data_IF_076086593268
#
_entry.id   IF_076086593268
#
_cell.length_a   1.000
_cell.length_b   1.000
_cell.length_c   1.000
_cell.angle_alpha   90.00
_cell.angle_beta   90.00
_cell.angle_gamma   90.00
#
_symmetry.space_group_name_H-M   'P 1'
#
loop_
_entity.id
_entity.type
_entity.pdbx_description
1 polymer ?
#
# COMPACT_ATOMS: atom_id res chain seq x y z
N UNK A 1 7.14 8.77 22.36
CA UNK A 1 6.34 7.64 22.31
C UNK A 1 5.52 7.93 23.60
N UNK A 2 4.15 7.82 22.79
CA UNK A 2 2.80 8.29 23.34
C UNK A 2 1.84 7.07 23.09
N UNK A 3 2.53 5.78 23.21
CA UNK A 3 1.21 4.60 22.26
C UNK A 3 1.56 3.00 22.87
N UNK A 4 2.57 2.75 24.17
CA UNK A 4 2.10 1.88 24.64
C UNK A 4 1.77 2.00 26.12
N UNK A 5 0.64 0.93 26.52
CA UNK A 5 0.01 0.65 27.53
C UNK A 5 0.72 -0.38 28.36
N UNK A 6 0.94 -0.81 29.36
CA UNK A 6 1.14 -1.42 30.20
C UNK A 6 -0.16 -2.13 30.70
N UNK A 7 -0.44 -3.60 30.36
CA UNK A 7 -1.52 -4.86 30.90
C UNK A 7 -0.58 -5.61 31.72
N UNK A 8 -1.54 -5.44 33.42
CA UNK A 8 -1.16 -6.72 34.41
C UNK A 8 -1.24 -8.21 33.29
N UNK A 9 -1.92 -8.24 32.44
CA UNK A 9 -1.72 -9.71 31.53
C UNK A 9 -0.60 -9.96 31.63
N UNK A 10 0.40 -9.02 30.89
CA UNK A 10 1.86 -9.52 30.28
C UNK A 10 2.36 -9.84 31.42
N UNK A 11 2.21 -9.92 33.13
CA UNK A 11 2.94 -10.55 33.76
C UNK A 11 2.43 -12.54 33.79
N UNK A 12 1.39 -12.85 33.37
CA UNK A 12 0.78 -14.15 33.31
C UNK A 12 1.89 -14.79 32.74
N UNK A 13 2.69 -16.32 32.87
CA UNK A 13 3.50 -16.94 31.95
C UNK A 13 2.53 -18.01 30.82
N UNK A 14 1.64 -17.92 31.36
CA UNK A 14 0.76 -18.68 30.04
C UNK A 14 -0.14 -17.30 29.18
N UNK A 15 0.02 -16.08 29.50
CA UNK A 15 -0.36 -15.57 28.51
C UNK A 15 0.42 -14.06 28.01
N UNK A 16 0.79 -14.41 26.50
CA UNK A 16 1.54 -14.15 26.00
C UNK A 16 0.55 -12.63 25.18
N UNK A 17 0.78 -11.62 25.41
CA UNK A 17 -0.19 -10.83 24.18
C UNK A 17 0.30 -10.93 22.66
N UNK A 18 1.78 -10.76 22.06
CA UNK A 18 2.05 -10.83 21.14
C UNK A 18 1.69 -12.49 20.15
N UNK A 19 1.57 -13.58 20.78
CA UNK A 19 1.29 -14.80 20.26
C UNK A 19 -0.16 -14.52 20.29
N UNK A 20 -0.96 -14.14 21.48
CA UNK A 20 -2.59 -13.64 20.84
C UNK A 20 -3.56 -12.96 20.26
N UNK A 21 -2.36 -12.46 20.11
CA UNK A 21 -3.02 -11.40 19.10
C UNK A 21 -3.34 -11.99 17.32
N UNK A 22 -3.92 -12.31 16.63
CA UNK A 22 -3.94 -13.01 15.55
C UNK A 22 -4.14 -11.33 14.77
N UNK A 23 -2.98 -11.68 13.97
CA UNK A 23 -2.48 -10.75 12.36
C UNK A 23 -3.42 -10.92 11.35
N UNK A 24 -4.41 -10.37 11.04
CA UNK A 24 -4.95 -10.47 9.83
C UNK A 24 -4.54 -10.09 8.41
N UNK A 25 -4.29 -11.64 7.77
CA UNK A 25 -3.37 -11.36 6.49
C UNK A 25 -3.86 -9.91 5.63
N UNK A 26 -5.11 -10.11 5.58
CA UNK A 26 -5.77 -9.26 4.49
C UNK A 26 -5.26 -7.66 4.26
N UNK A 27 -5.31 -7.46 6.15
CA UNK A 27 -5.65 -5.87 6.08
C UNK A 27 -4.18 -5.40 6.32
N UNK A 28 -2.98 -6.88 6.47
CA UNK A 28 -1.83 -6.54 6.87
C UNK A 28 -0.96 -6.56 5.84
N UNK A 29 -1.05 -7.83 4.68
CA UNK A 29 -0.54 -7.88 3.86
C UNK A 29 -0.78 -6.77 2.44
N UNK A 30 -1.89 -7.21 2.22
CA UNK A 30 -2.33 -6.47 1.30
C UNK A 30 -2.96 -5.14 1.16
N UNK A 31 -3.70 -4.77 2.28
CA UNK A 31 -4.30 -3.32 2.48
C UNK A 31 -3.03 -2.71 3.06
N UNK A 32 -2.05 -3.04 4.28
CA UNK A 32 -0.63 -2.50 4.61
C UNK A 32 0.21 -2.75 3.65
N UNK A 33 1.07 -3.81 3.58
CA UNK A 33 2.07 -3.81 2.98
C UNK A 33 1.79 -3.63 1.39
N UNK A 34 1.28 -3.97 0.50
CA UNK A 34 1.24 -4.22 -1.59
C UNK A 34 0.68 -2.82 -1.70
N UNK A 35 -0.33 -2.23 -0.97
CA UNK A 35 -0.73 -1.25 -1.22
C UNK A 35 -0.31 0.07 -0.71
N UNK A 36 0.58 0.16 0.38
CA UNK A 36 1.94 0.76 0.55
C UNK A 36 2.86 0.65 -0.78
N UNK A 37 3.54 -0.27 -1.19
CA UNK A 37 4.37 -0.28 -1.76
C UNK A 37 4.04 0.38 -3.17
N UNK A 38 2.48 -0.01 -3.80
CA UNK A 38 2.00 0.38 -4.81
C UNK A 38 1.57 1.57 -4.87
N UNK A 39 1.31 2.39 -4.14
CA UNK A 39 0.28 3.22 -3.94
C UNK A 39 0.92 4.34 -3.39
N UNK A 40 1.52 3.87 -2.60
CA UNK A 40 2.28 5.08 -0.98
C UNK A 40 3.57 5.55 -1.74
N UNK A 41 4.03 4.50 -2.31
CA UNK A 41 5.74 4.56 -3.13
C UNK A 41 5.49 4.90 -4.40
N UNK A 42 4.79 3.96 -5.15
CA UNK A 42 4.92 3.96 -6.93
C UNK A 42 4.68 5.12 -7.29
N UNK A 43 2.78 5.02 -7.11
CA UNK A 43 2.03 6.30 -7.45
C UNK A 43 2.17 7.65 -6.96
N UNK A 44 2.69 7.87 -5.79
CA UNK A 44 2.29 9.02 -4.84
C UNK A 44 3.47 9.73 -5.15
N UNK A 45 4.76 8.69 -5.01
CA UNK A 45 6.11 9.67 -5.28
C UNK A 45 6.42 9.87 -6.86
N UNK A 46 5.72 9.34 -7.37
CA UNK A 46 5.75 9.30 -9.14
C UNK A 46 6.65 8.51 -9.63
N UNK A 47 6.91 7.47 -8.86
CA UNK A 47 7.99 6.31 -9.74
C UNK A 47 7.14 5.67 -10.87
N UNK A 48 6.28 5.23 -10.66
CA UNK A 48 5.22 5.14 -12.10
C UNK A 48 4.41 6.14 -12.42
N UNK A 49 4.60 6.60 -13.83
CA UNK A 49 3.90 8.12 -14.13
C UNK A 49 2.77 7.57 -15.47
N UNK A 50 1.51 8.21 -15.36
CA UNK A 50 0.66 8.38 -16.37
C UNK A 50 1.13 8.75 -17.46
N UNK A 51 0.73 8.71 -18.84
CA UNK A 51 1.02 9.37 -19.64
C UNK A 51 1.09 10.72 -19.52
N UNK A 52 1.54 11.57 -20.34
CA UNK A 52 1.28 13.15 -20.58
C UNK A 52 0.21 13.11 -21.47
N UNK A 53 -0.32 14.71 -21.22
CA UNK A 53 -1.35 15.21 -22.25
C UNK A 53 -0.93 15.71 -23.70
N UNK A 54 0.46 15.28 -23.64
CA UNK A 54 1.05 15.81 -25.07
C UNK A 54 1.21 14.28 -25.37
N UNK A 55 0.82 12.89 -24.82
CA UNK A 55 1.12 11.56 -25.43
C UNK A 55 2.12 10.94 -25.20
N UNK A 56 3.48 11.53 -24.75
CA UNK A 56 4.81 10.66 -24.22
C UNK A 56 4.07 9.76 -23.50
N UNK A 57 4.48 8.58 -24.00
CA UNK A 57 4.60 7.22 -22.56
C UNK A 57 5.47 7.38 -22.01
N UNK A 58 4.55 6.43 -20.75
CA UNK A 58 5.60 6.77 -19.70
C UNK A 58 5.15 5.24 -19.24
N UNK A 59 6.11 4.76 -17.76
CA UNK A 59 6.20 3.36 -17.13
C UNK A 59 4.38 3.11 -16.99
N UNK A 60 3.53 3.75 -16.52
CA UNK A 60 2.08 3.06 -16.46
C UNK A 60 2.05 2.83 -17.89
N UNK A 61 2.18 3.16 -18.74
CA UNK A 61 1.10 2.55 -19.89
C UNK A 61 1.74 1.35 -20.55
N UNK A 62 3.17 0.50 -20.30
CA UNK A 62 3.78 -0.84 -20.33
C UNK A 62 2.92 -1.75 -19.13
N UNK A 63 2.69 -0.89 -18.05
CA UNK A 63 1.83 -2.26 -17.40
C UNK A 63 0.39 -2.35 -17.94
N UNK A 64 -0.32 -0.82 -18.20
CA UNK A 64 -1.58 -1.15 -19.29
C UNK A 64 -1.69 -2.11 -19.92
N UNK A 65 -0.70 -2.05 -21.12
CA UNK A 65 -0.70 -2.43 -22.42
C UNK A 65 -0.26 -4.04 -21.84
N UNK A 66 0.24 -4.39 -20.95
CA UNK A 66 0.59 -5.71 -20.56
C UNK A 66 -0.52 -6.34 -19.86
N UNK A 67 -1.64 -5.29 -18.83
CA UNK A 67 -2.89 -6.15 -18.48
C UNK A 67 -4.20 -6.51 -19.84
N UNK A 68 -4.38 -5.62 -21.09
CA UNK A 68 -5.16 -5.16 -21.74
C UNK A 68 -4.80 -7.22 -22.44
N UNK A 69 -3.78 -7.51 -22.62
CA UNK A 69 -3.02 -8.67 -22.72
C UNK A 69 -3.16 -10.28 -22.29
N UNK A 70 -2.88 -9.94 -20.88
CA UNK A 70 -2.99 -10.55 -19.85
C UNK A 70 -3.99 -11.36 -19.46
N UNK A 71 -4.17 -12.52 -20.06
CA UNK A 71 -5.41 -14.04 -20.18
C UNK A 71 -5.42 -14.41 -18.52
N UNK A 72 -6.55 -13.88 -17.53
CA UNK A 72 -6.56 -14.19 -16.32
C UNK A 72 -7.69 -15.02 -15.92
N UNK A 73 -7.00 -16.39 -15.52
CA UNK A 73 -7.57 -17.63 -15.20
C UNK A 73 -8.80 -17.23 -14.38
N UNK A 74 -10.01 -18.44 -15.26
CA UNK A 74 -11.34 -17.41 -14.30
C UNK A 74 -11.80 -17.50 -13.10
N UNK A 75 -10.88 -18.53 -12.44
CA UNK A 75 -11.10 -18.23 -10.64
C UNK A 75 -10.32 -17.12 -10.16
N UNK A 76 -9.66 -16.42 -10.97
CA UNK A 76 -8.93 -15.39 -10.57
C UNK A 76 -9.63 -14.13 -10.74
N UNK A 77 -9.01 -13.17 -9.76
CA UNK A 77 -9.51 -11.95 -9.84
C UNK A 77 -8.98 -10.99 -11.29
N UNK A 78 -9.93 -9.97 -11.23
CA UNK A 78 -9.13 -9.27 -12.71
C UNK A 78 -8.85 -7.48 -12.22
N UNK A 79 -7.81 -7.24 -12.69
CA UNK A 79 -7.02 -5.91 -12.47
C UNK A 79 -8.19 -4.63 -13.26
N UNK A 80 -8.35 -3.33 -12.50
CA UNK A 80 -8.38 -2.71 -13.07
C UNK A 80 -7.53 -2.11 -14.37
N UNK A 81 -8.15 -1.49 -15.47
CA UNK A 81 -7.70 -0.89 -16.76
C UNK A 81 -6.49 -0.12 -16.62
N UNK A 82 -7.11 1.02 -15.47
CA UNK A 82 -6.58 2.01 -15.64
C UNK A 82 -5.77 2.14 -14.38
N UNK A 83 -5.75 1.03 -13.44
CA UNK A 83 -4.75 0.72 -12.41
C UNK A 83 -3.31 1.82 -11.86
N UNK A 84 -3.23 2.33 -11.21
CA UNK A 84 -2.42 3.58 -10.81
C UNK A 84 -3.03 5.09 -11.49
N UNK A 85 -4.01 4.80 -11.90
CA UNK A 85 -4.33 6.38 -12.41
C UNK A 85 -5.80 6.23 -11.73
N UNK A 86 -6.12 7.62 -11.51
CA UNK A 86 -7.41 8.58 -10.79
C UNK A 86 -8.79 7.23 -11.49
N UNK A 87 -8.63 7.17 -12.66
CA UNK A 87 -9.58 6.97 -13.19
C UNK A 87 -10.03 5.23 -12.87
N UNK A 88 -9.06 4.51 -12.98
CA UNK A 88 -8.28 3.02 -12.60
C UNK A 88 -9.36 2.96 -10.76
N UNK A 89 -9.52 3.80 -9.88
CA UNK A 89 -9.68 3.53 -8.43
C UNK A 89 -9.18 3.10 -7.50
N UNK A 90 -9.33 2.98 -6.47
CA UNK A 90 -8.59 1.88 -5.48
C UNK A 90 -8.89 0.46 -5.79
N UNK A 91 -7.66 0.00 -5.47
CA UNK A 91 -7.48 -1.74 -5.43
C UNK A 91 -8.16 -2.44 -4.25
N UNK A 92 -8.99 -3.29 -4.22
CA UNK A 92 -9.66 -4.12 -3.14
C UNK A 92 -8.80 -4.75 -2.29
N UNK A 93 -8.66 -5.85 -1.69
CA UNK A 93 -7.48 -6.96 -0.86
C UNK A 93 -7.70 -8.36 -2.15
N UNK A 94 -8.30 -8.18 -2.68
CA UNK A 94 -8.26 -9.47 -3.32
C UNK A 94 -7.45 -9.03 -4.75
N UNK A 95 -8.02 -7.79 -5.17
CA UNK A 95 -6.98 -7.54 -6.35
C UNK A 95 -5.90 -7.37 -6.01
N UNK A 96 -4.70 -6.57 -5.09
CA UNK A 96 -4.00 -6.54 -4.88
C UNK A 96 -3.44 -8.19 -4.82
N UNK A 97 -4.25 -9.20 -4.34
CA UNK A 97 -3.76 -10.43 -3.93
C UNK A 97 -3.03 -11.09 -5.28
N UNK A 98 -4.21 -11.16 -6.05
CA UNK A 98 -3.67 -11.35 -7.58
C UNK A 98 -2.75 -10.39 -8.17
N UNK A 99 -2.81 -9.24 -8.18
CA UNK A 99 -1.17 -8.31 -8.93
C UNK A 99 -0.53 -8.76 -8.39
N UNK A 100 -0.14 -8.66 -7.04
CA UNK A 100 1.45 -9.50 -6.67
C UNK A 100 1.53 -10.80 -6.90
N UNK A 101 0.46 -11.81 -7.09
CA UNK A 101 1.03 -13.24 -7.02
C UNK A 101 1.16 -13.93 -8.76
N UNK A 102 0.60 -12.54 -9.36
CA UNK A 102 0.23 -12.81 -10.73
C UNK A 102 1.16 -11.80 -12.01
N UNK A 103 0.00 -10.98 -11.97
CA UNK A 103 0.70 -10.19 -13.29
C UNK A 103 2.06 -9.40 -13.34
N UNK A 104 1.84 -8.35 -11.90
CA UNK A 104 3.08 -7.78 -11.36
C UNK A 104 4.24 -8.48 -11.21
N UNK A 105 4.35 -9.64 -10.99
CA UNK A 105 5.33 -10.67 -10.74
C UNK A 105 5.95 -11.07 -12.35
N UNK A 106 5.57 -10.57 -13.14
CA UNK A 106 6.02 -10.28 -14.67
C UNK A 106 6.29 -9.25 -15.18
N UNK A 107 5.51 -8.19 -14.83
CA UNK A 107 5.70 -7.11 -15.97
C UNK A 107 6.39 -5.90 -14.61
N UNK A 108 6.42 -5.82 -13.60
CA UNK A 108 7.32 -5.08 -12.95
C UNK A 108 8.52 -5.13 -12.87
N UNK A 109 9.30 -5.97 -13.34
CA UNK A 109 10.34 -6.07 -13.60
C UNK A 109 10.78 -5.76 -14.74
N UNK A 110 10.20 -5.88 -15.77
CA UNK A 110 10.36 -5.55 -17.27
C UNK A 110 10.39 -3.80 -17.26
N UNK A 111 9.39 -3.09 -16.47
CA UNK A 111 9.08 -1.84 -16.55
C UNK A 111 10.46 -1.05 -15.92
N UNK A 112 11.31 -1.83 -14.85
CA UNK A 112 12.23 -1.55 -14.24
C UNK A 112 13.36 -1.25 -15.19
N UNK A 113 13.94 -2.26 -16.04
CA UNK A 113 14.57 -2.77 -17.24
C UNK A 113 14.69 -1.62 -17.96
N UNK A 114 13.53 -1.30 -18.65
CA UNK A 114 13.54 -0.43 -19.69
C UNK A 114 13.49 1.11 -19.23
N UNK A 115 13.25 1.49 -17.97
CA UNK A 115 12.53 2.95 -17.47
C UNK A 115 13.92 3.20 -16.23
N UNK A 116 14.37 2.24 -15.79
CA UNK A 116 15.43 2.49 -14.73
C UNK A 116 16.68 3.37 -14.91
N UNK A 117 17.22 3.28 -15.97
CA UNK A 117 18.76 4.30 -16.61
C UNK A 117 17.87 5.60 -16.84
N UNK A 118 16.93 5.89 -17.58
CA UNK A 118 15.75 6.92 -17.89
C UNK A 118 15.82 8.15 -16.59
N UNK A 119 15.39 7.05 -15.59
CA UNK A 119 15.19 7.70 -14.33
C UNK A 119 15.95 8.40 -13.45
N UNK A 120 17.25 7.42 -13.44
CA UNK A 120 18.71 7.84 -13.20
C UNK A 120 19.28 9.03 -13.48
N UNK A 121 19.24 9.48 -14.70
CA UNK A 121 19.80 10.06 -15.20
C UNK A 121 18.97 11.29 -15.23
N UNK A 122 17.49 11.66 -15.17
CA UNK A 122 16.56 12.68 -15.18
C UNK A 122 17.10 12.97 -13.65
N UNK A 123 16.95 12.16 -12.68
CA UNK A 123 17.67 12.66 -10.72
C UNK A 123 18.57 13.27 -11.20
N UNK A 124 19.75 12.67 -11.79
CA UNK A 124 20.95 13.81 -11.60
C UNK A 124 21.11 14.96 -12.27
N UNK A 125 20.60 15.25 -13.18
CA UNK A 125 20.06 16.17 -14.17
C UNK A 125 19.36 17.22 -13.24
N UNK A 126 18.41 16.55 -12.42
CA UNK A 126 17.27 17.43 -11.21
C UNK A 126 18.45 17.78 -10.27
N UNK A 127 19.05 17.27 -9.88
CA UNK A 127 19.67 17.25 -8.76
C UNK A 127 21.22 18.34 -8.74
N UNK A 128 21.96 18.44 -10.07
CA UNK A 128 22.31 19.29 -10.82
C UNK A 128 22.01 20.73 -10.68
N UNK A 129 20.77 20.85 -11.50
CA UNK A 129 20.23 21.78 -11.53
C UNK A 129 19.64 22.53 -10.37
N UNK A 130 19.24 21.64 -9.23
CA UNK A 130 18.96 22.26 -7.71
C UNK A 130 19.72 22.53 -7.37
N UNK A 131 21.37 21.57 -6.93
CA UNK A 131 22.18 22.41 -6.19
C UNK A 131 23.36 23.64 -6.81
N UNK A 132 22.75 23.70 -8.52
CA UNK A 132 24.24 24.94 -9.29
C UNK A 132 22.73 26.60 -9.03
N UNK A 133 21.48 26.17 -9.22
CA UNK A 133 20.48 27.16 -9.71
C UNK A 133 19.78 27.04 -8.05
N UNK A 134 19.25 26.31 -7.54
CA UNK A 134 17.40 26.51 -6.98
C UNK A 134 17.97 26.57 -5.77
N UNK A 135 19.23 26.34 -5.06
CA UNK A 135 19.48 26.47 -4.10
C UNK A 135 20.06 28.12 -3.62
N UNK A 136 21.25 28.10 -4.58
CA UNK A 136 21.93 29.72 -4.62
C UNK A 136 21.15 30.53 -4.61
N UNK A 137 19.89 30.27 -5.47
CA UNK A 137 18.79 31.10 -5.40
C UNK A 137 17.89 31.42 -4.28
N UNK A 138 17.37 30.54 -3.74
CA UNK A 138 17.02 30.27 -2.45
C UNK A 138 17.94 31.25 -1.50
N UNK A 139 19.17 30.66 -0.91
CA UNK A 139 19.81 31.40 -0.13
C UNK A 139 20.27 33.00 -0.67
N UNK A 140 20.08 33.53 -1.56
CA UNK A 140 20.10 35.21 -1.85
C UNK A 140 19.03 35.75 -1.59
N UNK A 141 18.14 35.02 -1.51
CA UNK A 141 16.07 35.68 -1.41
C UNK A 141 16.21 35.15 -0.05
N UNK A 142 16.97 34.33 1.12
CA UNK A 142 16.68 34.26 2.14
C UNK A 142 17.30 35.47 3.21
N UNK A 143 18.43 35.42 2.31
CA UNK A 143 20.26 36.98 2.74
C UNK A 143 19.23 37.99 2.83
N UNK A 144 18.29 38.23 1.67
CA UNK A 144 17.28 39.50 1.20
C UNK A 144 16.65 39.91 2.39
N UNK A 145 16.07 38.41 3.10
CA UNK A 145 14.84 38.33 3.85
C UNK A 145 14.99 38.97 4.91
N UNK A 146 16.29 38.11 5.52
CA UNK A 146 16.95 38.65 6.84
C UNK A 146 17.67 40.04 6.86
N UNK A 147 17.98 40.60 5.74
CA UNK A 147 18.34 41.80 5.87
C UNK A 147 16.86 42.64 5.76
N UNK A 148 15.84 42.58 5.38
CA UNK A 148 14.72 43.42 5.34
C UNK A 148 14.14 42.93 6.64
N UNK A 149 14.23 42.18 7.73
CA UNK A 149 13.47 41.72 8.35
C UNK A 149 13.29 42.82 9.76
N UNK A 150 13.84 43.38 10.08
CA UNK A 150 13.49 45.00 10.67
C UNK A 150 13.13 45.47 10.60
N UNK A 151 12.64 45.83 8.43
CA UNK A 151 11.44 46.62 8.03
C UNK A 151 10.29 46.16 7.99
N UNK A 152 9.72 45.04 7.96
CA UNK A 152 8.50 44.75 7.28
C UNK A 152 8.43 43.39 7.42
N UNK A 153 7.47 42.62 8.00
CA UNK A 153 6.61 41.51 8.48
C UNK A 153 6.35 40.47 7.70
N UNK A 154 6.93 40.16 6.21
CA UNK A 154 6.56 39.46 5.09
C UNK A 154 7.05 37.97 5.55
N UNK A 155 6.58 37.12 5.46
CA UNK A 155 6.70 35.53 5.58
C UNK A 155 8.22 35.23 4.87
N UNK A 156 8.78 34.69 5.43
CA UNK A 156 10.03 33.65 5.39
C UNK A 156 10.02 32.82 4.20
N UNK A 157 10.79 32.98 2.75
CA UNK A 157 11.00 32.03 2.15
C UNK A 157 11.22 30.88 2.02
N UNK A 158 10.66 29.73 1.64
CA UNK A 158 10.30 28.64 1.86
C UNK A 158 11.17 27.82 0.91
N UNK A 159 12.32 27.05 1.81
CA UNK A 159 12.94 26.38 0.97
C UNK A 159 12.67 25.43 0.28
N UNK A 160 13.28 25.33 -1.03
CA UNK A 160 12.80 24.72 -2.25
C UNK A 160 12.92 22.95 -1.76
N UNK A 161 12.37 21.99 -2.65
CA UNK A 161 12.80 20.90 -2.26
C UNK A 161 13.15 19.85 -3.13
N UNK A 162 14.26 19.06 -1.88
CA UNK A 162 15.68 18.20 -3.14
C UNK A 162 14.60 17.56 -3.91
N UNK A 163 15.21 17.44 -5.15
CA UNK A 163 15.16 16.64 -6.11
C UNK A 163 14.94 14.71 -5.47
N UNK A 164 14.26 14.12 -5.47
CA UNK A 164 14.34 12.74 -5.16
C UNK A 164 14.21 11.35 -6.42
N UNK A 165 14.99 10.66 -5.85
CA UNK A 165 15.44 9.55 -7.17
C UNK A 165 13.89 8.70 -7.69
N UNK A 166 13.63 8.75 -8.37
CA UNK A 166 12.10 8.01 -9.00
C UNK A 166 12.49 6.71 -8.98
N UNK A 167 13.07 5.77 -9.67
CA UNK A 167 13.53 4.70 -9.72
C UNK A 167 14.85 4.26 -9.54
N UNK A 168 15.18 3.34 -8.72
CA UNK A 168 16.62 2.76 -8.06
C UNK A 168 16.89 1.30 -8.28
N UNK A 169 18.35 1.69 -8.57
CA UNK A 169 18.94 0.54 -8.84
C UNK A 169 19.16 -1.03 -8.52
N UNK A 170 18.38 -2.11 -8.86
CA UNK A 170 17.95 -3.36 -7.96
C UNK A 170 16.26 -3.34 -7.50
N UNK A 171 15.83 -2.24 -7.64
CA UNK A 171 14.48 -2.26 -7.51
C UNK A 171 13.47 -3.26 -8.13
N UNK A 172 13.55 -4.00 -9.24
CA UNK A 172 13.11 -4.92 -10.03
C UNK A 172 13.55 -6.20 -9.07
N UNK A 173 14.96 -6.37 -8.82
CA UNK A 173 15.46 -7.38 -8.18
C UNK A 173 14.67 -7.87 -6.60
N UNK A 174 14.74 -6.58 -6.12
CA UNK A 174 13.98 -6.61 -4.47
C UNK A 174 12.30 -6.46 -5.30
N UNK A 175 11.59 -6.26 -6.02
CA UNK A 175 10.65 -6.59 -6.13
C UNK A 175 9.81 -8.14 -6.79
N UNK A 176 11.12 -8.75 -7.08
CA UNK A 176 10.80 -10.12 -7.78
C UNK A 176 11.29 -10.78 -6.27
N UNK A 177 12.34 -10.36 -5.35
CA UNK A 177 12.20 -10.55 -3.90
C UNK A 177 11.39 -10.50 -3.22
N UNK A 178 10.41 -9.31 -3.58
CA UNK A 178 9.67 -9.06 -2.36
C UNK A 178 8.24 -10.06 -2.89
N UNK A 179 7.95 -10.16 -4.11
CA UNK A 179 7.40 -11.44 -4.68
C UNK A 179 7.58 -12.61 -4.04
N UNK A 180 8.84 -12.81 -4.03
CA UNK A 180 8.95 -14.17 -2.85
C UNK A 180 9.36 -13.97 -1.65
N UNK A 181 9.72 -12.67 -0.90
CA UNK A 181 9.59 -12.63 0.04
C UNK A 181 7.95 -12.40 0.69
N UNK A 182 7.11 -11.77 -0.26
CA UNK A 182 5.81 -12.14 -0.11
C UNK A 182 5.76 -13.68 0.29
N UNK A 183 6.06 -14.46 -0.35
CA UNK A 183 6.08 -15.87 -0.15
C UNK A 183 7.12 -16.11 1.04
N UNK A 184 7.67 -15.62 1.38
CA UNK A 184 8.60 -16.13 3.00
C UNK A 184 8.61 -15.07 4.26
N UNK A 185 7.58 -14.18 3.73
CA UNK A 185 7.20 -13.21 4.68
C UNK A 185 7.87 -12.40 5.79
N UNK A 186 9.12 -11.99 5.90
CA UNK A 186 9.99 -12.02 6.82
C UNK A 186 11.18 -10.76 6.82
N UNK A 187 11.49 -10.36 5.94
CA UNK A 187 12.82 -9.26 6.24
C UNK A 187 12.80 -7.96 5.19
N UNK A 188 11.61 -6.74 5.99
CA UNK A 188 11.81 -5.61 5.29
C UNK A 188 12.68 -4.39 5.99
N UNK A 189 13.43 -4.90 6.69
CA UNK A 189 14.77 -4.06 7.17
C UNK A 189 15.62 -3.52 6.57
N UNK A 190 16.24 -4.10 5.03
CA UNK A 190 17.29 -3.95 4.60
C UNK A 190 17.64 -3.07 3.67
N UNK A 191 16.48 -2.63 3.02
CA UNK A 191 16.31 -1.84 2.07
C UNK A 191 16.09 -0.19 2.16
N UNK A 192 15.06 0.42 3.03
CA UNK A 192 14.77 1.44 2.75
C UNK A 192 14.53 2.40 4.23
N UNK A 193 15.19 1.43 5.27
CA UNK A 193 16.02 2.37 6.66
C UNK A 193 14.18 2.45 7.37
N UNK A 194 14.66 2.22 8.60
CA UNK A 194 13.76 2.69 9.61
C UNK A 194 12.80 3.68 9.72
N UNK A 195 13.12 4.72 8.90
CA UNK A 195 11.42 5.76 8.87
C UNK A 195 10.79 5.48 7.81
N UNK A 196 10.35 4.72 7.14
CA UNK A 196 9.91 3.88 6.49
C UNK A 196 8.93 2.40 6.73
N UNK A 197 9.46 1.53 8.28
CA UNK A 197 8.36 0.54 8.62
C UNK A 197 7.14 0.86 9.12
N UNK A 198 6.21 0.38 8.35
CA UNK A 198 4.77 0.64 9.15
C UNK A 198 4.59 -0.86 10.23
N UNK A 199 3.75 -0.37 11.19
CA UNK A 199 3.86 -1.50 12.23
C UNK A 199 3.48 -2.75 11.52
N UNK A 200 2.75 -2.91 10.53
CA UNK A 200 1.99 -3.76 9.53
C UNK A 200 3.37 -4.37 8.98
N UNK A 201 4.93 -4.24 8.98
CA UNK A 201 5.60 -4.85 8.39
C UNK A 201 5.94 -5.83 9.99
N UNK A 202 6.39 -5.56 11.13
CA UNK A 202 6.42 -5.92 12.32
C UNK A 202 5.47 -7.10 12.53
N UNK A 203 3.82 -6.88 12.36
CA UNK A 203 3.27 -7.60 12.69
C UNK A 203 2.97 -9.08 11.43
N UNK A 204 3.91 -8.72 10.46
CA UNK A 204 4.34 -9.50 9.08
C UNK A 204 4.90 -10.78 9.75
N UNK A 205 5.99 -10.48 11.00
CA UNK A 205 7.15 -11.40 11.44
C UNK A 205 6.13 -12.14 11.88
N UNK A 206 5.26 -12.01 12.56
CA UNK A 206 4.39 -13.22 13.57
C UNK A 206 3.80 -14.44 12.75
N UNK A 207 3.62 -13.64 11.40
CA UNK A 207 2.41 -14.54 10.70
C UNK A 207 2.49 -15.90 10.11
N UNK A 208 4.04 -16.50 10.23
CA UNK A 208 4.12 -17.75 10.17
C UNK A 208 4.50 -18.77 11.14
N UNK A 209 4.64 -18.06 12.50
CA UNK A 209 4.09 -18.71 13.63
C UNK A 209 2.62 -18.98 14.26
N UNK A 210 1.96 -17.74 13.70
CA UNK A 210 0.55 -18.30 13.34
C UNK A 210 -0.09 -19.18 12.30
N UNK A 211 0.57 -19.44 11.66
CA UNK A 211 -0.14 -20.47 10.64
C UNK A 211 0.23 -21.80 11.22
N UNK A 212 0.87 -22.07 12.01
CA UNK A 212 1.75 -23.36 12.87
C UNK A 212 0.65 -23.34 14.12
N UNK A 213 0.26 -21.88 14.64
CA UNK A 213 -0.91 -22.37 15.82
C UNK A 213 -2.31 -22.02 15.94
N UNK A 214 -2.54 -21.61 14.07
CA UNK A 214 -3.97 -21.56 13.91
C UNK A 214 -4.41 -22.05 12.73
N UNK A 215 -3.44 -22.88 11.56
CA UNK A 215 -3.10 -23.98 10.48
C UNK A 215 -3.57 -22.57 9.25
N UNK A 216 -4.44 -23.03 8.66
CA UNK A 216 -3.73 -22.43 7.15
C UNK A 216 -4.22 -20.67 6.96
N UNK A 217 -3.39 -19.78 6.37
CA UNK A 217 -3.86 -18.48 6.38
C UNK A 217 -5.57 -18.30 5.75
N UNK A 218 -6.60 -19.07 5.40
CA UNK A 218 -8.02 -19.35 5.01
C UNK A 218 -8.96 -19.38 6.33
N UNK A 219 -7.89 -19.94 7.25
CA UNK A 219 -8.28 -20.73 9.02
C UNK A 219 -8.65 -18.90 9.43
N UNK A 220 -7.97 -18.05 9.64
CA UNK A 220 -7.82 -17.13 10.58
C UNK A 220 -7.95 -15.52 9.44
N UNK A 221 -7.81 -15.65 8.06
CA UNK A 221 -8.08 -14.06 7.28
C UNK A 221 -9.70 -13.43 7.42
N UNK A 222 -9.90 -12.47 7.60
CA UNK A 222 -10.81 -11.44 7.99
C UNK A 222 -11.71 -11.87 6.55
N UNK A 223 -11.36 -11.95 5.11
CA UNK A 223 -11.93 -12.23 4.10
C UNK A 223 -13.38 -12.39 4.54
N UNK A 224 -13.78 -14.02 4.76
CA UNK A 224 -15.30 -14.47 5.57
C UNK A 224 -15.93 -13.16 6.22
N UNK A 225 -15.88 -12.49 7.21
CA UNK A 225 -15.67 -12.06 7.42
C UNK A 225 -16.23 -10.48 7.48
N UNK A 226 -15.71 -9.56 6.59
CA UNK A 226 -16.11 -9.04 5.31
C UNK A 226 -17.32 -9.29 4.70
N UNK A 227 -17.22 -10.35 4.15
CA UNK A 227 -17.93 -10.48 3.16
C UNK A 227 -19.41 -10.77 3.72
N UNK A 228 -19.33 -11.47 5.02
CA UNK A 228 -20.66 -11.39 6.11
C UNK A 228 -20.64 -10.16 6.21
N UNK A 229 -19.93 -9.13 6.39
CA UNK A 229 -20.31 -7.97 6.60
C UNK A 229 -21.21 -7.20 6.23
N UNK A 230 -20.88 -7.11 4.54
CA UNK A 230 -21.07 -6.79 3.16
C UNK A 230 -22.76 -7.51 3.50
N UNK A 231 -23.16 -8.34 3.52
CA UNK A 231 -23.84 -8.84 3.21
C UNK A 231 -24.71 -8.65 4.35
N UNK A 232 -24.45 -8.15 5.90
CA UNK A 232 -25.49 -7.47 7.08
C UNK A 232 -25.44 -5.86 6.98
N UNK A 233 -24.36 -5.67 5.70
CA UNK A 233 -24.82 -4.05 5.47
C UNK A 233 -25.52 -3.66 4.84
N UNK A 234 -26.23 -4.85 3.63
CA UNK A 234 -27.41 -4.60 2.60
C UNK A 234 -28.36 -4.84 3.07
N UNK A 235 -28.49 -5.60 4.37
CA UNK A 235 -29.96 -6.15 4.86
C UNK A 235 -30.49 -4.24 5.06
N UNK A 236 -32.31 -4.01 4.34
CA UNK A 236 -32.53 -2.70 4.55
C UNK A 236 -33.45 -3.23 6.00
N UNK A 237 -32.59 -1.59 6.53
CA UNK A 237 -32.77 -1.70 8.20
C UNK A 237 -33.65 -0.14 8.18
N UNK A 238 -34.63 0.32 9.44
CA UNK A 238 -34.66 1.25 9.77
C UNK A 238 -33.65 2.28 10.46
N UNK A 239 -32.64 1.84 10.82
CA UNK A 239 -31.65 2.65 11.81
C UNK A 239 -32.18 2.52 12.86
N UNK A 240 -33.02 1.66 14.04
CA UNK A 240 -33.20 1.49 15.01
C UNK A 240 -32.04 1.43 15.75
N UNK A 241 -31.82 2.23 16.34
CA UNK A 241 -30.07 1.45 17.60
C UNK A 241 -30.95 0.75 19.08
N UNK A 242 -30.03 0.79 19.54
CA UNK A 242 -30.42 -0.10 20.78
C UNK A 242 -30.67 -1.47 20.83
N UNK A 243 -29.23 -1.97 20.29
CA UNK A 243 -30.04 -3.52 19.56
C UNK A 243 -30.92 -3.93 18.99
N UNK A 244 -31.87 -3.41 18.31
CA UNK A 244 -32.70 -3.24 17.39
C UNK A 244 -32.03 -3.68 16.02
N UNK A 245 -31.21 -2.77 15.49
CA UNK A 245 -30.33 -3.49 14.62
C UNK A 245 -30.03 -4.56 14.23
N UNK A 246 -29.29 -5.20 15.30
CA UNK A 246 -28.97 -6.56 15.68
C UNK A 246 -29.66 -7.79 15.64
N UNK A 247 -30.99 -7.23 16.41
CA UNK A 247 -32.07 -8.16 16.10
C UNK A 247 -32.26 -8.34 14.47
N UNK A 248 -32.42 -7.20 14.07
CA UNK A 248 -32.91 -7.04 12.35
C UNK A 248 -32.24 -8.07 11.61
N UNK A 249 -30.80 -7.71 11.59
CA UNK A 249 -29.77 -8.11 10.93
C UNK A 249 -29.53 -9.20 10.85
N UNK A 250 -30.01 -9.82 12.34
CA UNK A 250 -29.92 -11.65 12.56
C UNK A 250 -31.26 -11.83 11.94
N UNK A 251 -32.21 -11.81 12.00
CA UNK A 251 -33.07 -12.27 11.53
C UNK A 251 -33.32 -12.80 9.73
N UNK A 252 -32.81 -11.51 9.46
CA UNK A 252 -32.33 -11.32 7.26
C UNK A 252 -31.72 -12.47 7.15
N UNK A 253 -30.28 -12.46 7.81
CA UNK A 253 -29.11 -13.74 7.86
C UNK A 253 -29.36 -15.06 7.78
N UNK A 254 -30.47 -14.99 8.58
CA UNK A 254 -30.94 -16.29 9.23
C UNK A 254 -31.93 -16.89 7.92
N UNK A 255 -33.13 -15.71 7.65
CA UNK A 255 -34.01 -16.08 6.44
C UNK A 255 -33.73 -16.05 5.08
N UNK A 256 -32.08 -15.31 5.06
CA UNK A 256 -31.45 -15.78 3.78
C UNK A 256 -30.72 -17.08 3.87
N UNK A 257 -30.28 -17.68 5.12
CA UNK A 257 -29.58 -18.74 4.69
C UNK A 257 -30.60 -20.25 4.72
N UNK A 258 -31.93 -20.08 5.11
CA UNK A 258 -32.85 -20.85 5.13
C UNK A 258 -33.04 -21.16 3.64
N UNK A 259 -33.87 -20.29 2.76
CA UNK A 259 -33.81 -19.55 1.53
C UNK A 259 -32.79 -20.10 0.47
N UNK A 260 -31.01 -20.10 0.87
CA UNK A 260 -30.15 -20.78 0.28
C UNK A 260 -30.21 -22.47 0.50
N UNK A 261 -30.39 -22.58 1.64
CA UNK A 261 -30.95 -24.10 1.44
C UNK A 261 -31.98 -25.00 0.88
N UNK A 262 -33.07 -23.87 -0.02
CA UNK A 262 -34.01 -24.67 -0.85
C UNK A 262 -33.63 -24.84 -1.74
N UNK A 263 -32.42 -24.45 -2.70
CA UNK A 263 -32.58 -24.23 -3.66
C UNK A 263 -31.13 -25.41 -4.10
#
# INVERSE_FOLDING_TARGET
>A
MHGVRWTEFARLKYFDLVRYTIVDPMHNLLLGVAKTQWYTRWIKSKALRANTEGGTERELNMIHNFLQNFEAPSWAGRLPRGVGEPAGGSLTADEYKFAVTGPWAVIIPAVWDDWLENATNRYKLHLEKYEKETLPAYEKKRKTWQQRRAKNKGPEPIKPDAPVPQMQEGEDINFLQFATALKILLTCQQFYGSDTMKPNHHWAVHIPQQVRDFGTLYSFWAFLTERLNKILKNVNSNNWGGGLLEVSMMREFHRAANLDGLV
#
